data_IF_441252888445
#
_entry.id   IF_441252888445
#
_cell.length_a   1.000
_cell.length_b   1.000
_cell.length_c   1.000
_cell.angle_alpha   90.00
_cell.angle_beta   90.00
_cell.angle_gamma   90.00
#
_symmetry.space_group_name_H-M   'P 1'
#
loop_
_entity.id
_entity.type
_entity.pdbx_description
1 polymer ?
#
# COMPACT_ATOMS: atom_id res chain seq x y z
N UNK A 1 -13.04 -18.28 -2.68
CA UNK A 1 -11.50 -17.22 -2.51
C UNK A 1 -12.06 -16.85 -3.69
N UNK A 2 -11.52 -16.02 -3.69
CA UNK A 2 -11.06 -14.99 -5.21
C UNK A 2 -10.39 -15.78 -6.15
N UNK A 3 -9.57 -16.40 -5.32
CA UNK A 3 -8.85 -17.05 -6.36
C UNK A 3 -9.72 -18.06 -7.83
N UNK A 4 -10.80 -18.51 -7.11
CA UNK A 4 -11.79 -19.61 -8.02
C UNK A 4 -12.49 -18.91 -8.86
N UNK A 5 -12.92 -17.30 -8.47
CA UNK A 5 -13.35 -16.60 -9.84
C UNK A 5 -12.47 -15.67 -10.34
N UNK A 6 -11.01 -15.74 -10.18
CA UNK A 6 -10.19 -15.17 -11.44
C UNK A 6 -9.57 -16.52 -11.72
N UNK A 7 -9.76 -17.63 -11.71
CA UNK A 7 -10.02 -18.31 -12.78
C UNK A 7 -10.44 -18.76 -13.59
N UNK A 8 -11.80 -18.31 -13.26
CA UNK A 8 -13.34 -18.61 -14.53
C UNK A 8 -13.03 -16.95 -14.85
N UNK A 9 -12.76 -16.06 -14.72
CA UNK A 9 -12.67 -14.83 -15.51
C UNK A 9 -11.40 -14.90 -16.27
N UNK A 10 -10.43 -15.52 -16.31
CA UNK A 10 -8.93 -15.50 -16.80
C UNK A 10 -9.28 -15.75 -18.15
N UNK A 11 -9.75 -16.84 -18.82
CA UNK A 11 -10.11 -16.96 -19.99
C UNK A 11 -11.13 -16.25 -20.59
N UNK A 12 -11.79 -15.81 -19.63
CA UNK A 12 -13.17 -14.93 -20.50
C UNK A 12 -12.84 -13.18 -20.63
N UNK A 13 -11.46 -12.98 -19.62
CA UNK A 13 -10.49 -11.40 -20.33
C UNK A 13 -10.39 -11.42 -21.46
N UNK A 14 -9.91 -12.19 -21.84
CA UNK A 14 -9.01 -11.93 -23.42
C UNK A 14 -10.16 -11.91 -24.61
N UNK A 15 -11.41 -12.56 -24.11
CA UNK A 15 -12.08 -12.50 -25.16
C UNK A 15 -13.27 -11.31 -25.71
N UNK A 16 -13.16 -10.67 -24.05
CA UNK A 16 -13.91 -9.53 -23.82
C UNK A 16 -12.75 -8.31 -24.71
N UNK A 17 -11.70 -8.49 -24.04
CA UNK A 17 -10.61 -7.20 -24.92
C UNK A 17 -10.96 -7.53 -26.34
N UNK A 18 -11.14 -8.66 -27.13
CA UNK A 18 -11.11 -8.72 -28.80
C UNK A 18 -11.95 -7.36 -28.92
N UNK A 19 -12.93 -7.39 -28.30
CA UNK A 19 -14.02 -6.02 -29.02
C UNK A 19 -13.36 -4.68 -28.22
N UNK A 20 -13.26 -3.75 -29.62
CA UNK A 20 -12.65 -2.64 -29.50
C UNK A 20 -13.96 -1.81 -28.52
N UNK A 21 -15.12 -1.82 -28.00
CA UNK A 21 -15.83 -1.25 -27.15
C UNK A 21 -15.79 -1.88 -25.96
N UNK A 22 -15.56 -3.01 -25.51
CA UNK A 22 -15.25 -3.79 -24.29
C UNK A 22 -13.97 -3.54 -23.79
N UNK A 23 -13.00 -3.39 -24.56
CA UNK A 23 -11.59 -2.80 -24.82
C UNK A 23 -11.38 -1.53 -24.36
N UNK A 24 -11.60 -0.54 -24.66
CA UNK A 24 -12.10 0.77 -24.04
C UNK A 24 -13.23 0.78 -22.69
N UNK A 25 -14.10 0.41 -22.28
CA UNK A 25 -14.53 -0.13 -21.47
C UNK A 25 -13.43 -0.41 -19.95
N UNK A 26 -12.91 -1.57 -19.91
CA UNK A 26 -11.78 -2.36 -19.39
C UNK A 26 -10.58 -1.30 -19.13
N UNK A 27 -10.73 -0.59 -20.18
CA UNK A 27 -9.06 0.61 -19.65
C UNK A 27 -9.90 1.48 -18.92
N UNK A 28 -10.78 2.32 -19.21
CA UNK A 28 -11.65 3.09 -18.71
C UNK A 28 -11.75 2.34 -16.56
N UNK A 29 -12.21 1.70 -16.41
CA UNK A 29 -12.32 1.27 -15.62
C UNK A 29 -11.09 0.95 -14.79
N UNK A 30 -10.14 0.35 -15.21
CA UNK A 30 -8.81 0.06 -14.61
C UNK A 30 -8.16 1.51 -14.47
N UNK A 31 -8.12 2.49 -15.15
CA UNK A 31 -8.06 4.06 -14.77
C UNK A 31 -8.48 4.52 -13.96
N UNK A 32 -9.89 4.11 -14.01
CA UNK A 32 -10.90 4.46 -12.61
C UNK A 32 -9.96 3.83 -11.11
N UNK A 33 -10.07 2.50 -11.28
CA UNK A 33 -9.36 1.95 -10.12
C UNK A 33 -8.03 1.89 -9.57
N UNK A 34 -7.24 2.37 -10.63
CA UNK A 34 -6.16 3.04 -10.37
C UNK A 34 -5.91 4.64 -9.78
N UNK A 35 -6.97 5.43 -10.12
CA UNK A 35 -7.45 6.45 -9.58
C UNK A 35 -8.09 6.24 -8.03
N UNK A 36 -8.61 5.36 -7.91
CA UNK A 36 -9.28 5.22 -6.51
C UNK A 36 -8.09 4.14 -5.44
N UNK A 37 -7.33 3.91 -6.22
CA UNK A 37 -5.77 3.22 -5.60
C UNK A 37 -4.81 4.52 -4.85
N UNK A 38 -5.18 5.53 -5.78
CA UNK A 38 -4.03 6.38 -5.64
C UNK A 38 -4.76 7.67 -4.52
N UNK A 39 -6.18 7.63 -4.50
CA UNK A 39 -6.62 8.40 -3.67
C UNK A 39 -6.88 8.11 -2.41
N UNK A 40 -7.14 6.66 -2.37
CA UNK A 40 -7.43 5.86 -0.91
C UNK A 40 -5.94 5.71 -0.65
N UNK A 41 -5.15 5.55 -1.10
CA UNK A 41 -3.32 5.59 -0.48
C UNK A 41 -2.84 6.66 0.07
N UNK A 42 -3.04 7.81 -0.54
CA UNK A 42 -2.74 9.47 -0.05
C UNK A 42 -3.96 9.64 1.52
N UNK A 43 -4.92 9.10 1.15
CA UNK A 43 -6.10 9.22 2.82
C UNK A 43 -5.40 8.46 3.61
N UNK A 44 -5.10 7.06 3.42
CA UNK A 44 -4.69 6.53 4.07
C UNK A 44 -3.25 6.98 4.81
N UNK A 45 -2.16 7.27 4.21
CA UNK A 45 -0.89 7.72 4.01
C UNK A 45 -1.02 9.23 4.97
N UNK A 46 -2.32 10.21 4.66
CA UNK A 46 -2.37 11.39 5.48
C UNK A 46 -2.96 11.38 7.09
N UNK A 47 -3.54 9.66 7.60
CA UNK A 47 -4.33 9.84 8.69
C UNK A 47 -3.25 8.37 9.20
N UNK A 48 -1.68 8.14 8.75
CA UNK A 48 -1.00 7.81 9.06
C UNK A 48 0.31 8.17 9.82
N UNK A 49 0.09 9.11 9.00
CA UNK A 49 1.61 10.15 8.76
C UNK A 49 1.30 11.53 9.48
N UNK A 50 1.01 11.22 11.07
CA UNK A 50 0.67 12.21 11.70
C UNK A 50 1.66 13.17 12.70
N UNK A 51 2.84 12.68 12.95
CA UNK A 51 4.02 12.96 13.49
C UNK A 51 4.98 12.54 12.45
N UNK A 52 6.30 13.11 13.28
CA UNK A 52 7.41 13.85 12.87
C UNK A 52 8.41 12.14 12.63
N UNK A 53 8.33 11.17 13.83
CA UNK A 53 8.68 10.09 13.66
C UNK A 53 7.84 9.14 12.59
N UNK A 54 6.38 9.62 12.56
CA UNK A 54 5.70 8.56 11.35
C UNK A 54 6.54 8.84 10.06
N UNK A 55 6.78 10.17 9.82
CA UNK A 55 7.31 10.85 8.40
C UNK A 55 8.65 10.36 8.72
N UNK A 56 9.46 10.09 9.51
CA UNK A 56 11.06 9.51 9.16
C UNK A 56 10.57 7.66 8.81
N UNK A 57 9.72 6.95 9.29
CA UNK A 57 9.40 5.85 9.22
C UNK A 57 9.13 5.49 8.00
N UNK A 58 7.88 6.36 7.34
CA UNK A 58 7.43 6.35 6.17
C UNK A 58 8.51 6.50 4.97
N UNK A 59 9.35 7.77 5.65
CA UNK A 59 10.31 8.17 4.07
C UNK A 59 11.47 7.07 4.15
N UNK A 60 11.99 5.96 5.49
CA UNK A 60 12.88 5.45 5.36
C UNK A 60 12.06 4.29 4.43
N UNK A 61 11.29 4.19 5.18
CA UNK A 61 10.66 2.95 4.40
C UNK A 61 10.36 3.11 2.82
N UNK A 62 10.34 4.03 2.03
CA UNK A 62 9.91 4.21 0.47
C UNK A 62 11.12 4.11 0.35
N UNK A 63 12.59 4.92 0.64
CA UNK A 63 13.43 4.66 0.47
C UNK A 63 14.21 3.26 0.39
N UNK A 64 14.19 2.68 1.33
CA UNK A 64 14.50 1.20 1.47
C UNK A 64 13.64 -0.08 0.25
N UNK A 65 12.65 0.69 -0.02
CA UNK A 65 11.97 -0.14 -0.52
C UNK A 65 12.10 -0.08 -1.97
N UNK A 66 12.49 1.39 -2.35
CA UNK A 66 12.96 1.96 -3.80
C UNK A 66 15.01 1.46 -4.01
N UNK A 67 15.42 1.30 -3.04
CA UNK A 67 16.51 0.95 -2.83
C UNK A 67 17.01 -0.90 -2.87
N UNK A 68 16.43 -1.35 -2.20
CA UNK A 68 16.98 -2.67 -1.69
C UNK A 68 15.83 -3.85 -1.86
N UNK A 69 14.99 -3.74 -2.87
CA UNK A 69 13.97 -4.66 -2.87
C UNK A 69 13.28 -5.19 -2.01
N UNK A 70 13.23 -4.42 -0.78
CA UNK A 70 12.49 -5.50 0.70
C UNK A 70 11.55 -5.95 0.40
N UNK A 71 10.85 -7.27 0.64
CA UNK A 71 9.76 -8.28 0.82
C UNK A 71 8.97 -7.07 1.60
N UNK A 72 7.44 -6.47 1.08
CA UNK A 72 6.84 -5.81 1.62
C UNK A 72 6.17 -6.46 3.27
N UNK A 73 6.57 -7.83 3.47
CA UNK A 73 6.26 -8.28 4.61
C UNK A 73 7.94 -8.01 6.14
N UNK A 74 8.18 -7.90 5.52
CA UNK A 74 9.82 -6.97 6.52
C UNK A 74 9.68 -6.00 6.81
N UNK A 75 9.33 -5.01 5.49
CA UNK A 75 9.02 -4.15 5.70
C UNK A 75 8.48 -3.12 6.85
N UNK A 76 6.96 -4.02 6.33
CA UNK A 76 6.13 -3.98 7.47
C UNK A 76 6.32 -4.05 9.41
N UNK A 77 6.93 -5.65 8.94
CA UNK A 77 8.20 -5.85 10.66
C UNK A 77 8.67 -5.21 10.90
N UNK A 78 9.64 -4.34 10.01
CA UNK A 78 10.78 -3.79 10.59
C UNK A 78 10.21 -2.19 10.96
N UNK A 79 8.89 -1.71 9.95
CA UNK A 79 8.25 -0.53 10.63
C UNK A 79 7.73 -0.34 12.03
N UNK A 80 6.74 -1.96 12.19
CA UNK A 80 6.38 -1.75 13.49
C UNK A 80 7.34 -2.14 14.85
N UNK A 81 8.26 -2.87 14.58
CA UNK A 81 9.30 -2.66 15.36
C UNK A 81 10.34 -1.25 16.12
N UNK A 82 10.58 -1.16 15.19
CA UNK A 82 10.93 0.87 14.96
C UNK A 82 10.30 1.36 15.55
N UNK A 83 8.76 1.64 15.12
CA UNK A 83 7.45 2.54 15.83
C UNK A 83 7.43 2.02 17.57
N UNK A 84 6.72 0.63 17.61
CA UNK A 84 7.16 0.40 18.97
C UNK A 84 8.26 0.74 19.59
N UNK A 85 9.63 0.25 19.10
CA UNK A 85 10.79 1.01 20.00
C UNK A 85 10.91 2.46 20.34
N UNK A 86 10.52 3.22 19.12
CA UNK A 86 10.11 4.89 19.51
C UNK A 86 9.14 5.35 20.31
N UNK A 87 7.68 4.54 20.41
CA UNK A 87 7.00 4.52 21.10
C UNK A 87 7.73 4.17 23.23
N UNK A 88 8.28 3.32 23.19
CA UNK A 88 9.20 3.27 24.67
C UNK A 88 9.45 4.31 24.85
N UNK A 89 10.45 4.90 24.05
CA UNK A 89 11.57 5.88 24.40
C UNK A 89 10.98 7.18 25.02
N UNK A 90 9.76 7.66 24.41
CA UNK A 90 8.67 8.65 24.76
C UNK A 90 7.66 8.51 25.73
N UNK A 91 7.54 6.68 25.93
CA UNK A 91 6.90 6.74 27.23
C UNK A 91 7.40 6.83 28.35
N UNK A 92 8.91 5.96 28.24
CA UNK A 92 9.85 6.15 29.30
C UNK A 92 10.20 7.48 29.52
N UNK A 93 10.39 8.18 28.62
CA UNK A 93 10.46 9.72 28.56
C UNK A 93 9.40 10.57 29.66
N UNK A 94 8.26 10.15 29.72
CA UNK A 94 7.07 11.03 30.35
C UNK A 94 6.65 10.26 31.55
N UNK A 95 7.32 8.92 31.94
CA UNK A 95 7.29 8.18 32.94
C UNK A 95 8.09 8.91 34.44
N UNK A 96 9.00 9.37 33.75
CA UNK A 96 10.07 10.07 35.10
C UNK A 96 10.07 11.34 35.60
N UNK A 97 8.52 11.68 34.56
CA UNK A 97 8.45 13.08 35.60
C UNK A 97 7.16 13.09 36.22
#
# INVERSE_FOLDING_TARGET
PSFFFVLALNPLIPRLRNSAWAAAFLDSANVSAVALMAAVTLRLGATALTSWQSWLIGGAAIGLRLRAQVSPSLLIIGSALVGWALYQVEVGLLGLA
#
